data_IF_574314103991
#
_entry.id   IF_574314103991
#
_cell.length_a   1.000
_cell.length_b   1.000
_cell.length_c   1.000
_cell.angle_alpha   90.00
_cell.angle_beta   90.00
_cell.angle_gamma   90.00
#
_symmetry.space_group_name_H-M   'P 1'
#
loop_
_entity.id
_entity.type
_entity.pdbx_description
1 polymer ?
#
# COMPACT_ATOMS: atom_id res chain seq x y z
N UNK A 1 -4.18 -38.02 8.95
CA UNK A 1 -4.84 -36.82 8.84
C UNK A 1 -4.33 -35.40 8.42
N UNK A 2 -4.46 -35.13 7.31
CA UNK A 2 -3.57 -33.72 6.73
C UNK A 2 -4.40 -33.03 6.77
N UNK A 3 -3.71 -31.81 7.73
CA UNK A 3 -4.12 -30.90 8.10
C UNK A 3 -3.95 -29.55 6.70
N UNK A 4 -4.77 -29.30 6.19
CA UNK A 4 -5.39 -28.40 4.97
C UNK A 4 -4.88 -27.31 5.94
N UNK A 5 -4.35 -26.40 5.85
CA UNK A 5 -4.15 -25.25 6.04
C UNK A 5 -4.95 -24.53 5.22
N UNK A 6 -6.05 -23.43 5.53
CA UNK A 6 -7.37 -23.30 4.79
C UNK A 6 -5.96 -22.06 4.72
N UNK A 7 -5.35 -21.39 3.29
CA UNK A 7 -5.03 -20.01 2.52
C UNK A 7 -6.38 -19.30 2.09
N UNK A 8 -6.92 -19.08 3.15
CA UNK A 8 -7.67 -17.72 3.21
C UNK A 8 -7.25 -16.87 2.09
N UNK A 9 -7.54 -16.28 0.53
CA UNK A 9 -7.25 -15.18 0.53
C UNK A 9 -7.31 -13.96 1.23
N UNK A 10 -6.45 -12.96 1.03
CA UNK A 10 -6.46 -11.44 2.34
C UNK A 10 -8.03 -11.14 1.85
N UNK A 11 -8.78 -11.51 2.87
CA UNK A 11 -10.06 -10.60 2.91
C UNK A 11 -10.22 -9.06 2.55
N UNK A 12 -11.05 -8.72 1.81
CA UNK A 12 -11.14 -7.45 1.28
C UNK A 12 -11.56 -6.22 2.73
N UNK A 13 -10.56 -5.74 2.81
CA UNK A 13 -11.04 -4.34 4.02
C UNK A 13 -12.67 -4.17 3.70
N UNK A 14 -13.29 -4.07 4.98
CA UNK A 14 -14.70 -3.10 4.80
C UNK A 14 -14.48 -1.74 5.86
N UNK A 15 -15.10 -0.77 5.22
CA UNK A 15 -14.95 0.51 5.73
C UNK A 15 -16.85 0.61 5.86
N UNK A 16 -17.42 0.77 7.19
CA UNK A 16 -18.57 1.05 7.33
C UNK A 16 -19.54 -0.18 6.52
N UNK A 17 -20.12 0.19 5.86
CA UNK A 17 -21.18 -0.85 4.58
C UNK A 17 -20.41 -1.54 3.38
N UNK A 18 -18.78 -0.86 2.85
CA UNK A 18 -18.74 -0.84 1.89
C UNK A 18 -17.04 -1.87 1.99
N UNK A 19 -17.10 -2.61 1.10
CA UNK A 19 -16.13 -3.75 0.36
C UNK A 19 -15.09 -3.17 -0.45
N UNK A 20 -13.91 -2.83 -0.35
CA UNK A 20 -13.08 -2.61 -0.98
C UNK A 20 -13.22 -3.31 -2.05
N UNK A 21 -13.27 -3.26 -3.87
CA UNK A 21 -13.06 -4.16 -4.89
C UNK A 21 -11.58 -4.82 -4.84
N UNK A 22 -11.38 -6.25 -5.00
CA UNK A 22 -10.69 -6.99 -5.02
C UNK A 22 -9.18 -6.60 -5.94
N UNK A 23 -9.74 -6.13 -6.82
CA UNK A 23 -8.74 -5.44 -7.61
C UNK A 23 -8.16 -3.99 -6.97
N UNK A 24 -8.48 -3.24 -6.35
CA UNK A 24 -8.64 -2.18 -5.30
C UNK A 24 -7.25 -2.52 -4.94
N UNK A 25 -7.77 -3.68 -4.02
CA UNK A 25 -7.08 -4.27 -2.88
C UNK A 25 -5.78 -5.05 -2.84
N UNK A 26 -5.68 -5.63 -4.19
CA UNK A 26 -4.57 -5.97 -4.72
C UNK A 26 -3.31 -5.29 -5.10
N UNK A 27 -4.06 -3.31 -5.75
CA UNK A 27 -3.38 -2.75 -5.79
C UNK A 27 -2.56 -1.83 -4.21
N UNK A 28 -3.55 -2.04 -3.29
CA UNK A 28 -2.95 -1.68 -2.12
C UNK A 28 -2.34 -2.69 -1.63
N UNK A 29 -1.92 -3.77 -1.48
CA UNK A 29 -1.19 -4.87 -1.18
C UNK A 29 0.35 -4.73 -1.96
N UNK A 30 0.50 -4.06 -3.41
CA UNK A 30 0.98 -4.24 -4.22
C UNK A 30 2.07 -2.69 -3.47
N UNK A 31 1.02 -1.84 -3.49
CA UNK A 31 1.97 -0.35 -2.64
C UNK A 31 2.47 -0.98 -1.31
N UNK A 32 2.01 -1.58 -0.65
CA UNK A 32 2.71 -1.68 0.74
C UNK A 32 3.54 -2.95 0.58
N UNK A 33 3.59 -3.57 -0.71
CA UNK A 33 4.97 -4.41 -0.60
C UNK A 33 5.78 -3.46 -1.18
N UNK A 34 5.86 -2.46 -2.31
CA UNK A 34 6.62 -1.61 -2.54
C UNK A 34 7.37 -0.24 -1.58
N UNK A 35 6.27 0.42 -1.30
CA UNK A 35 7.09 0.80 0.32
C UNK A 35 7.89 0.20 1.21
N UNK A 36 7.19 -1.49 1.53
CA UNK A 36 7.95 -1.99 2.66
C UNK A 36 9.34 -2.08 1.84
N UNK A 37 9.33 -2.37 0.48
CA UNK A 37 10.97 -2.60 -0.42
C UNK A 37 11.65 -1.26 -0.32
N UNK A 38 11.19 0.05 -0.17
CA UNK A 38 11.38 1.38 0.07
C UNK A 38 12.00 1.68 1.36
N UNK A 39 11.64 0.69 2.25
CA UNK A 39 11.94 0.77 3.93
C UNK A 39 11.29 1.94 4.64
N UNK A 40 10.26 2.40 4.00
CA UNK A 40 9.02 3.70 4.46
C UNK A 40 8.54 2.91 5.41
N UNK A 41 7.89 1.32 5.13
CA UNK A 41 7.08 0.37 6.06
C UNK A 41 8.13 -0.67 6.75
N UNK A 42 7.95 -0.93 8.25
CA UNK A 42 8.56 -1.95 8.96
C UNK A 42 8.27 -3.36 8.37
N UNK A 43 8.65 -4.14 7.40
CA UNK A 43 8.89 -5.57 7.25
C UNK A 43 8.85 -6.36 8.57
N UNK A 44 7.56 -7.22 8.52
CA UNK A 44 7.87 -7.57 9.36
C UNK A 44 8.77 -9.21 9.27
N UNK A 45 9.18 -9.52 8.65
CA UNK A 45 10.38 -10.30 8.21
C UNK A 45 11.90 -10.40 8.15
N UNK A 46 12.10 -8.62 7.77
CA UNK A 46 13.82 -8.96 7.75
C UNK A 46 14.75 -9.22 8.28
N UNK A 47 15.78 -9.98 7.53
CA UNK A 47 17.16 -10.03 8.25
C UNK A 47 18.14 -8.39 7.76
N UNK A 48 18.49 -8.85 8.94
CA UNK A 48 19.51 -7.14 9.07
C UNK A 48 20.54 -7.17 7.91
N UNK A 49 20.84 -8.81 7.56
CA UNK A 49 21.42 -8.62 6.42
C UNK A 49 21.06 -8.24 5.30
N UNK A 50 19.97 -7.77 5.21
CA UNK A 50 18.85 -6.96 3.85
C UNK A 50 18.86 -6.09 3.77
N UNK A 51 19.02 -5.32 5.05
CA UNK A 51 18.70 -4.17 5.22
C UNK A 51 20.58 -3.35 4.81
N UNK A 52 21.00 -4.55 5.28
CA UNK A 52 23.11 -3.83 5.01
C UNK A 52 23.00 -3.81 3.24
N UNK A 53 23.10 -4.93 2.78
CA UNK A 53 22.74 -4.93 1.27
C UNK A 53 22.42 -3.74 0.46
N UNK A 54 21.31 -3.09 0.91
CA UNK A 54 20.65 -1.95 0.22
C UNK A 54 21.56 -0.46 0.56
N UNK A 55 21.86 -0.44 1.72
CA UNK A 55 22.87 0.37 1.97
C UNK A 55 23.87 0.34 0.96
N UNK A 56 24.69 -0.20 0.40
CA UNK A 56 25.92 -0.73 0.07
C UNK A 56 25.56 -0.82 -1.65
N UNK A 57 24.76 -0.51 -2.34
CA UNK A 57 24.40 -0.97 -3.66
C UNK A 57 24.03 0.25 -4.54
N UNK A 58 24.54 0.80 -5.57
CA UNK A 58 24.75 2.38 -5.78
C UNK A 58 23.57 1.86 -7.10
N UNK A 59 23.25 0.79 -7.75
CA UNK A 59 22.31 0.03 -8.64
C UNK A 59 20.73 0.31 -8.02
N UNK A 60 20.28 0.35 -6.84
CA UNK A 60 19.28 0.62 -5.41
C UNK A 60 19.20 1.63 -6.21
N UNK A 61 19.86 2.83 -6.29
CA UNK A 61 19.43 4.87 -6.74
C UNK A 61 18.70 4.95 -8.03
N UNK A 62 18.68 3.77 -9.19
CA UNK A 62 17.80 4.30 -10.16
C UNK A 62 16.41 3.35 -9.74
N UNK A 63 16.38 2.23 -9.16
CA UNK A 63 15.61 1.29 -8.92
C UNK A 63 14.47 1.82 -7.81
N UNK A 64 15.03 2.64 -7.00
CA UNK A 64 14.52 3.50 -5.83
C UNK A 64 13.33 4.19 -6.54
N UNK A 65 13.85 4.71 -7.23
CA UNK A 65 13.12 6.44 -8.17
C UNK A 65 12.19 5.81 -9.16
N UNK A 66 12.56 4.61 -9.56
CA UNK A 66 10.99 3.89 -10.39
C UNK A 66 10.02 3.31 -9.29
N UNK A 67 10.46 2.59 -8.70
CA UNK A 67 9.33 2.44 -7.16
C UNK A 67 8.93 3.25 -6.83
N UNK A 68 9.61 4.94 -6.52
CA UNK A 68 8.98 5.83 -6.23
C UNK A 68 7.77 6.34 -6.94
N UNK A 69 8.00 6.24 -8.07
CA UNK A 69 7.05 6.98 -8.99
C UNK A 69 6.02 5.46 -9.61
N UNK A 70 6.22 4.18 -9.47
CA UNK A 70 5.01 3.23 -9.18
C UNK A 70 3.67 3.66 -7.97
N UNK A 71 4.60 4.11 -7.00
CA UNK A 71 3.82 4.19 -5.49
C UNK A 71 2.76 5.10 -6.01
N UNK A 72 3.50 6.26 -6.74
CA UNK A 72 2.78 7.21 -6.85
C UNK A 72 1.69 7.32 -7.70
N UNK A 73 1.92 6.11 -8.78
CA UNK A 73 1.11 5.87 -10.03
C UNK A 73 0.02 5.16 -8.95
N UNK A 74 0.18 3.75 -8.26
CA UNK A 74 -1.06 2.96 -7.65
C UNK A 74 -1.49 4.07 -6.81
N UNK A 75 -1.18 5.21 -5.97
CA UNK A 75 -1.94 5.91 -4.96
C UNK A 75 -2.95 5.87 -6.09
N UNK A 76 -2.66 7.48 -6.96
CA UNK A 76 -3.41 7.63 -8.04
C UNK A 76 -4.25 7.06 -8.59
N UNK A 77 -3.82 5.79 -9.02
CA UNK A 77 -5.05 4.22 -9.31
C UNK A 77 -6.08 3.87 -8.56
N UNK A 78 -5.59 3.92 -7.12
CA UNK A 78 -6.34 3.60 -5.86
C UNK A 78 -7.60 4.99 -6.05
N UNK A 79 -7.09 5.84 -5.36
CA UNK A 79 -7.76 7.21 -5.29
C UNK A 79 -9.14 7.56 -5.66
N UNK A 80 -8.55 7.50 -7.18
CA UNK A 80 -9.56 7.43 -8.38
C UNK A 80 -10.26 6.49 -8.50
N UNK A 81 -10.01 5.29 -8.60
CA UNK A 81 -11.50 4.13 -8.68
C UNK A 81 -12.18 4.38 -6.98
N UNK A 82 -11.55 4.72 -5.87
CA UNK A 82 -12.50 4.39 -4.94
C UNK A 82 -13.46 6.23 -4.88
N UNK A 83 -12.91 7.00 -5.37
CA UNK A 83 -13.49 7.97 -5.68
C UNK A 83 -14.44 7.95 -6.77
N UNK A 84 -14.77 7.56 -8.02
CA UNK A 84 -15.34 7.03 -9.03
C UNK A 84 -16.03 6.21 -8.31
N UNK A 85 -16.19 5.28 -7.34
CA UNK A 85 -16.96 4.38 -6.95
C UNK A 85 -17.90 4.98 -5.75
N UNK A 86 -18.11 6.48 -5.30
CA UNK A 86 -18.50 7.49 -4.42
C UNK A 86 -18.17 7.18 -3.17
N UNK A 87 -16.73 6.75 -2.95
CA UNK A 87 -16.21 7.11 -1.52
C UNK A 87 -15.75 8.37 -1.16
N UNK A 88 -15.93 8.58 -0.03
CA UNK A 88 -15.56 9.74 0.78
C UNK A 88 -13.63 9.83 0.89
N UNK A 89 -13.26 10.75 0.92
CA UNK A 89 -12.02 11.16 1.24
C UNK A 89 -11.72 10.01 2.53
N UNK A 90 -12.24 10.23 3.95
CA UNK A 90 -12.12 9.57 5.13
C UNK A 90 -12.15 7.95 4.57
N UNK A 91 -13.07 7.71 3.93
CA UNK A 91 -13.16 5.80 4.00
C UNK A 91 -12.12 5.64 2.69
N UNK A 92 -11.29 6.41 1.82
CA UNK A 92 -10.46 6.28 0.83
C UNK A 92 -8.92 5.73 1.73
N UNK A 93 -9.04 7.07 3.20
CA UNK A 93 -7.96 6.62 3.46
C UNK A 93 -7.99 5.97 4.91
N UNK A 94 -9.37 5.22 5.29
CA UNK A 94 -9.57 4.05 5.98
C UNK A 94 -9.31 3.05 5.00
N UNK A 95 -9.69 2.78 3.95
CA UNK A 95 -9.35 1.36 2.94
C UNK A 95 -7.93 1.59 2.66
N UNK A 96 -6.81 2.36 2.27
CA UNK A 96 -5.64 2.24 2.56
C UNK A 96 -4.81 1.77 3.62
N UNK A 97 -5.26 2.67 4.71
CA UNK A 97 -4.41 2.50 5.66
C UNK A 97 -5.10 1.10 6.81
N UNK A 98 -5.88 0.44 6.32
CA UNK A 98 -6.37 -0.66 6.79
C UNK A 98 -5.47 -1.96 6.44
N UNK A 99 -4.74 -1.41 5.16
CA UNK A 99 -3.91 -2.46 4.61
C UNK A 99 -2.21 -2.26 4.51
N UNK A 100 -2.09 -0.85 4.54
CA UNK A 100 -0.51 -0.55 4.96
C UNK A 100 -0.14 -0.29 6.12
N UNK A 101 -1.29 -0.07 7.07
CA UNK A 101 -1.34 0.46 8.59
C UNK A 101 -0.30 1.29 8.38
N UNK A 102 -0.41 2.13 8.14
CA UNK A 102 0.78 3.21 8.08
C UNK A 102 -0.06 4.63 8.42
N UNK A 103 -0.43 5.05 9.86
CA UNK A 103 -1.11 5.91 10.23
C UNK A 103 0.20 7.03 10.54
N UNK A 104 0.20 8.58 9.77
CA UNK A 104 1.25 9.12 10.24
C UNK A 104 2.64 9.17 9.78
N UNK A 105 2.83 8.27 8.57
CA UNK A 105 3.97 8.15 7.83
C UNK A 105 3.94 9.19 6.74
N UNK A 106 5.65 8.88 6.12
CA UNK A 106 5.10 10.41 4.89
C UNK A 106 4.48 9.21 3.47
N UNK A 107 4.01 10.01 3.12
CA UNK A 107 3.18 10.31 2.21
C UNK A 107 1.88 9.29 2.07
N UNK A 108 0.65 9.25 1.41
CA UNK A 108 -0.25 8.29 0.87
C UNK A 108 -1.40 7.96 2.21
N UNK A 109 -1.30 8.31 3.13
CA UNK A 109 -2.03 8.86 4.31
C UNK A 109 -3.04 9.23 4.82
N UNK A 110 -3.63 10.09 4.44
CA UNK A 110 -4.54 11.51 5.36
C UNK A 110 -5.29 12.14 3.90
N UNK A 111 -5.91 12.60 4.90
CA UNK A 111 -7.43 12.93 3.45
C UNK A 111 -6.80 14.73 2.52
N UNK A 112 -5.55 15.41 3.11
CA UNK A 112 -5.04 16.29 2.25
C UNK A 112 -4.59 15.84 1.19
N UNK A 113 -3.38 14.33 1.09
CA UNK A 113 -3.03 14.18 -0.22
C UNK A 113 -4.00 13.34 -1.02
N UNK A 114 -5.28 12.49 -0.44
CA UNK A 114 -6.06 11.74 -1.24
C UNK A 114 -6.32 13.70 -1.88
N UNK A 115 -7.16 14.78 -1.39
CA UNK A 115 -7.62 15.47 -1.60
C UNK A 115 -6.69 16.07 -3.03
N UNK A 116 -5.26 16.29 -2.71
CA UNK A 116 -4.42 16.88 -3.55
C UNK A 116 -3.92 15.86 -5.26
N UNK A 117 -4.31 14.65 -4.53
CA UNK A 117 -4.50 13.38 -6.00
C UNK A 117 -5.67 13.47 -6.96
N UNK A 118 -6.99 14.36 -6.42
CA UNK A 118 -8.09 13.83 -7.03
C UNK A 118 -8.51 15.30 -7.81
N UNK A 119 -8.05 16.91 -7.23
CA UNK A 119 -7.63 18.04 -7.76
C UNK A 119 -8.47 18.90 -7.41
#
# INVERSE_FOLDING_TARGET
MSNQQQNTPPVAPTIGDKTVPESIHSKTLELKEIETRLGHLPAETWAVSDLHKRFSDPTQLAHTSMLEQRTETLFREITGELHDLGWTLSEIVQAINSTVCYAGGPKYCNEEEVAEVLG
#
